data_IF_426136595101
#
_entry.id   IF_426136595101
#
_cell.length_a   1.000
_cell.length_b   1.000
_cell.length_c   1.000
_cell.angle_alpha   90.00
_cell.angle_beta   90.00
_cell.angle_gamma   90.00
#
_symmetry.space_group_name_H-M   'P 1'
#
loop_
_entity.id
_entity.type
_entity.pdbx_description
1 polymer ?
#
# COMPACT_ATOMS: atom_id res chain seq x y z
N UNK A 1 0.33 -12.59 18.07
CA UNK A 1 -0.13 -11.58 16.84
C UNK A 1 0.55 -10.68 16.44
N UNK A 2 0.78 -9.98 15.35
CA UNK A 2 1.23 -8.92 14.80
C UNK A 2 0.45 -7.34 14.47
N UNK A 3 1.41 -6.17 15.02
CA UNK A 3 0.20 -5.10 14.60
C UNK A 3 1.17 -4.69 13.13
N UNK A 4 0.22 -4.28 11.76
CA UNK A 4 0.52 -4.08 11.33
C UNK A 4 0.33 -2.50 10.81
N UNK A 5 1.26 -1.33 10.29
CA UNK A 5 0.51 0.19 10.41
C UNK A 5 0.89 0.48 9.05
N UNK A 6 0.19 1.19 8.45
CA UNK A 6 0.54 1.76 6.69
C UNK A 6 -0.01 3.01 7.33
N UNK A 7 1.07 3.93 7.24
CA UNK A 7 1.05 5.50 7.34
C UNK A 7 1.07 6.23 6.11
N UNK A 8 -0.04 6.80 5.74
CA UNK A 8 0.02 7.42 4.43
C UNK A 8 -0.55 8.72 4.54
N UNK A 9 0.18 9.96 3.74
CA UNK A 9 -0.21 11.04 3.92
C UNK A 9 -1.50 11.73 4.01
N UNK A 10 -2.79 10.91 4.17
CA UNK A 10 -4.05 11.38 4.37
C UNK A 10 -4.78 10.51 5.34
N UNK A 11 -4.24 9.10 5.51
CA UNK A 11 -4.87 8.05 6.26
C UNK A 11 -3.42 7.58 6.85
N UNK A 12 -3.54 6.99 8.23
CA UNK A 12 -2.94 5.20 8.83
C UNK A 12 -4.37 4.59 8.98
N UNK A 13 -3.90 3.06 8.17
CA UNK A 13 -4.09 2.03 8.77
C UNK A 13 -3.65 1.02 9.43
N UNK A 14 -4.55 0.32 10.13
CA UNK A 14 -3.52 -0.31 10.97
C UNK A 14 -4.65 -1.90 10.91
N UNK A 15 -3.92 -2.49 11.27
CA UNK A 15 -4.76 -4.22 11.54
C UNK A 15 -3.67 -5.11 12.01
N UNK A 16 -4.75 -6.43 12.56
CA UNK A 16 -4.19 -7.13 13.36
C UNK A 16 -4.37 -8.25 13.08
N UNK A 17 -2.51 -9.39 12.61
CA UNK A 17 -2.60 -10.25 11.65
C UNK A 17 -2.31 -11.38 12.77
N UNK A 18 -2.64 -12.75 12.67
CA UNK A 18 -3.02 -13.46 13.22
C UNK A 18 -1.88 -14.77 11.71
N UNK A 19 -0.87 -14.85 12.56
CA UNK A 19 -0.02 -15.72 11.28
C UNK A 19 -0.61 -17.55 11.17
N UNK A 20 -0.95 -17.67 9.63
CA UNK A 20 -1.51 -19.23 9.83
C UNK A 20 -0.28 -20.34 9.79
N UNK A 21 -0.55 -21.65 9.95
CA UNK A 21 0.24 -22.54 9.82
C UNK A 21 1.01 -22.56 8.27
N UNK A 22 0.29 -21.78 7.72
CA UNK A 22 0.98 -21.88 6.20
C UNK A 22 1.72 -20.93 5.27
N UNK A 23 1.96 -19.86 6.11
CA UNK A 23 2.72 -19.10 5.85
C UNK A 23 1.80 -17.66 5.43
N UNK A 24 0.49 -17.83 5.74
CA UNK A 24 -0.43 -16.55 5.37
C UNK A 24 -0.57 -15.82 6.54
N UNK A 25 -2.04 -15.73 6.76
CA UNK A 25 -2.49 -14.44 8.05
C UNK A 25 -3.77 -14.34 7.89
N UNK A 26 -4.61 -14.25 9.05
CA UNK A 26 -5.57 -13.98 9.13
C UNK A 26 -5.79 -12.41 9.69
N UNK A 27 -6.75 -11.41 9.17
CA UNK A 27 -6.95 -10.05 10.08
C UNK A 27 -8.08 -10.40 10.65
N UNK A 28 -7.57 -10.22 12.23
CA UNK A 28 -8.58 -10.23 13.05
C UNK A 28 -9.62 -8.67 13.28
N UNK A 29 -8.55 -7.66 13.53
CA UNK A 29 -9.07 -6.72 12.66
C UNK A 29 -8.40 -5.69 12.16
N UNK A 30 -9.20 -4.47 11.45
CA UNK A 30 -8.29 -3.67 10.41
C UNK A 30 -9.49 -2.33 10.82
N UNK A 31 -8.30 -0.96 10.68
CA UNK A 31 -9.28 -0.21 11.40
C UNK A 31 -8.37 0.87 10.32
N UNK A 32 -9.21 1.98 10.15
CA UNK A 32 -8.47 3.19 9.01
C UNK A 32 -8.99 4.48 9.63
N UNK A 33 -8.32 5.01 10.16
CA UNK A 33 -8.31 7.09 10.56
C UNK A 33 -7.98 8.19 9.15
N UNK A 34 -8.55 9.47 9.08
CA UNK A 34 -7.38 10.35 8.64
C UNK A 34 -6.41 10.59 9.42
N UNK A 35 -5.54 10.93 8.48
CA UNK A 35 -3.88 11.50 9.44
C UNK A 35 -4.48 12.49 10.14
N UNK A 36 -5.15 13.75 9.98
CA UNK A 36 -5.82 14.31 10.55
C UNK A 36 -6.10 14.29 12.28
N UNK A 37 -7.23 12.93 12.21
CA UNK A 37 -8.15 13.19 13.63
C UNK A 37 -7.27 11.85 14.04
N UNK A 38 -6.05 10.99 13.39
CA UNK A 38 -4.72 10.74 14.45
C UNK A 38 -3.99 11.49 15.10
N UNK A 39 -4.06 12.78 14.40
CA UNK A 39 -2.86 13.75 14.97
C UNK A 39 -3.65 14.26 16.46
N UNK A 40 -4.49 14.74 16.10
CA UNK A 40 -5.70 15.24 16.86
C UNK A 40 -6.26 13.96 18.18
N UNK A 41 -6.32 12.97 18.01
CA UNK A 41 -7.09 12.05 18.76
C UNK A 41 -6.45 10.44 19.28
N UNK A 42 -4.89 10.74 18.81
CA UNK A 42 -3.88 9.19 18.63
C UNK A 42 -4.02 8.86 20.56
N UNK A 43 -4.01 9.98 21.30
CA UNK A 43 -3.86 8.91 22.91
C UNK A 43 -5.76 8.57 23.27
N UNK A 44 -6.42 8.55 22.16
CA UNK A 44 -8.10 8.47 21.87
C UNK A 44 -8.39 6.76 21.52
N UNK A 45 -7.16 7.52 20.39
CA UNK A 45 -7.96 5.76 19.40
C UNK A 45 -7.18 4.19 20.27
N UNK A 46 -7.76 3.51 20.35
CA UNK A 46 -7.34 2.31 21.31
C UNK A 46 -6.71 1.35 19.94
N UNK A 47 -5.17 1.06 20.00
CA UNK A 47 -4.74 0.23 19.55
C UNK A 47 -4.90 -0.97 19.12
N UNK A 48 -5.62 -1.72 20.22
CA UNK A 48 -5.63 -2.86 20.86
C UNK A 48 -6.64 -4.11 20.32
N UNK A 49 -6.02 -4.70 19.64
CA UNK A 49 -6.94 -5.66 19.53
C UNK A 49 -7.87 -6.24 19.60
N UNK A 50 -8.96 -6.99 19.38
CA UNK A 50 -10.72 -7.11 19.35
C UNK A 50 -10.28 -8.36 21.35
N UNK A 51 -9.03 -8.82 21.13
CA UNK A 51 -8.79 -10.14 22.24
C UNK A 51 -7.78 -9.19 23.40
N UNK A 52 -7.55 -8.26 23.04
CA UNK A 52 -6.49 -7.01 24.40
C UNK A 52 -5.19 -7.45 23.83
N UNK A 53 -4.82 -8.30 22.98
CA UNK A 53 -3.53 -8.95 23.25
C UNK A 53 -2.37 -8.22 23.01
N UNK A 54 -0.83 -8.08 23.27
CA UNK A 54 -0.10 -7.77 23.25
C UNK A 54 0.42 -8.28 21.72
N UNK A 55 0.97 -7.01 21.13
CA UNK A 55 1.51 -8.11 19.70
C UNK A 55 3.00 -8.71 20.00
N UNK A 56 3.65 -9.43 19.34
CA UNK A 56 4.41 -9.86 19.50
C UNK A 56 5.58 -9.36 18.68
N UNK A 57 5.25 -8.38 17.30
CA UNK A 57 5.76 -7.68 16.48
C UNK A 57 5.15 -6.52 15.78
N UNK A 58 5.54 -5.67 16.17
CA UNK A 58 5.07 -4.30 15.56
C UNK A 58 5.67 -3.95 13.89
N UNK A 59 4.94 -3.71 13.00
CA UNK A 59 5.47 -3.26 11.57
C UNK A 59 4.90 -2.31 10.99
N UNK A 60 5.45 -1.37 10.61
CA UNK A 60 5.06 -0.27 10.24
C UNK A 60 5.55 0.52 8.80
N UNK A 61 5.07 1.12 7.72
CA UNK A 61 5.24 1.32 6.71
C UNK A 61 5.22 2.97 7.03
N UNK A 62 5.35 3.92 6.63
CA UNK A 62 5.90 5.42 7.19
C UNK A 62 5.93 5.90 6.32
N UNK A 63 5.11 6.82 5.45
CA UNK A 63 5.31 7.86 4.10
C UNK A 63 5.04 8.77 4.37
N UNK A 64 4.33 9.17 5.60
CA UNK A 64 3.60 10.50 6.22
C UNK A 64 4.73 11.38 6.62
N UNK A 65 5.68 11.04 6.88
CA UNK A 65 6.81 11.90 7.09
C UNK A 65 7.57 12.09 8.87
N UNK A 66 8.16 12.93 9.27
CA UNK A 66 8.61 13.26 10.96
C UNK A 66 7.19 13.07 11.61
N UNK A 67 6.68 13.84 11.56
CA UNK A 67 5.11 14.08 12.58
C UNK A 67 4.51 12.97 12.78
N UNK A 68 4.35 12.40 11.69
CA UNK A 68 3.82 10.90 11.72
C UNK A 68 4.11 9.88 12.81
N UNK A 69 6.09 10.01 12.45
CA UNK A 69 6.78 8.93 13.15
C UNK A 69 6.82 9.03 14.64
N UNK A 70 6.51 10.34 14.94
CA UNK A 70 6.51 10.57 16.36
C UNK A 70 5.10 10.21 17.17
N UNK A 71 3.87 10.49 16.39
CA UNK A 71 2.78 10.17 16.56
C UNK A 71 3.03 9.01 16.69
N UNK A 72 3.58 8.02 15.57
CA UNK A 72 3.19 6.62 15.90
C UNK A 72 4.02 5.84 16.59
N UNK A 73 5.25 6.57 16.85
CA UNK A 73 5.91 6.26 18.27
C UNK A 73 5.55 5.90 19.55
N UNK A 74 4.73 7.16 19.79
CA UNK A 74 3.88 7.54 21.20
C UNK A 74 2.92 6.34 21.08
N UNK A 75 1.96 6.27 19.88
CA UNK A 75 1.13 5.39 19.90
C UNK A 75 1.25 4.44 20.43
N UNK A 76 2.57 3.45 19.83
CA UNK A 76 2.56 2.07 19.70
C UNK A 76 3.48 1.90 21.09
N UNK A 77 4.14 2.92 21.52
CA UNK A 77 4.74 2.80 23.17
C UNK A 77 4.13 2.08 24.36
N UNK A 78 2.59 1.66 24.41
CA UNK A 78 1.94 1.17 25.36
C UNK A 78 2.22 -0.48 25.56
N UNK A 79 2.89 -0.73 24.08
CA UNK A 79 3.23 -2.12 24.08
C UNK A 79 4.83 -2.05 24.59
N UNK A 80 4.83 -3.70 24.74
CA UNK A 80 6.50 -4.17 25.17
C UNK A 80 6.94 -4.75 24.29
N UNK A 81 6.73 -4.17 22.66
CA UNK A 81 7.46 -4.16 21.29
C UNK A 81 7.77 -3.17 21.07
N UNK A 82 9.51 -3.62 20.50
CA UNK A 82 9.95 -2.10 19.79
C UNK A 82 9.59 -2.02 18.03
N UNK A 83 9.36 -1.20 17.70
CA UNK A 83 8.50 -1.59 16.10
C UNK A 83 9.51 -1.34 14.77
N UNK A 84 9.32 -2.08 14.49
CA UNK A 84 9.93 -2.55 12.94
C UNK A 84 9.54 -1.18 11.64
N UNK A 85 10.25 -0.02 11.26
CA UNK A 85 10.19 0.49 10.64
C UNK A 85 10.57 0.19 9.20
N UNK A 86 9.45 -0.24 8.61
CA UNK A 86 10.15 -0.66 7.07
C UNK A 86 10.71 0.22 6.34
N UNK A 87 11.80 -0.36 5.47
CA UNK A 87 12.61 -0.42 4.54
C UNK A 87 13.30 -0.72 2.76
N UNK A 88 12.77 -0.11 2.07
CA UNK A 88 12.99 -0.76 1.16
C UNK A 88 14.88 -1.46 1.20
N UNK A 89 14.64 -2.82 0.42
CA UNK A 89 15.87 -3.00 0.48
C UNK A 89 16.10 -3.66 -1.63
N UNK A 90 17.21 -4.22 -0.95
CA UNK A 90 18.28 -4.91 -2.66
C UNK A 90 17.07 -6.06 -2.76
N UNK A 91 16.87 -6.45 -1.63
CA UNK A 91 16.09 -8.09 -1.81
C UNK A 91 15.55 -8.51 -0.64
N UNK A 92 13.64 -9.21 -0.85
CA UNK A 92 13.15 -9.47 0.19
C UNK A 92 12.12 -10.13 -0.15
N UNK A 93 11.57 -11.06 0.56
CA UNK A 93 10.59 -12.26 0.13
C UNK A 93 10.54 -12.44 -0.97
N UNK A 94 11.84 -12.40 -2.14
CA UNK A 94 11.36 -13.24 -3.16
C UNK A 94 10.92 -11.81 -4.25
N UNK A 95 11.22 -10.41 -3.76
CA UNK A 95 11.12 -9.52 -4.89
C UNK A 95 12.45 -8.77 -4.44
N UNK A 96 13.17 -8.59 -5.90
CA UNK A 96 14.16 -7.92 -6.27
C UNK A 96 13.84 -6.55 -6.67
N UNK A 97 14.86 -5.65 -5.86
CA UNK A 97 14.45 -4.48 -6.36
C UNK A 97 15.53 -3.69 -6.94
N UNK A 98 15.23 -3.21 -8.50
CA UNK A 98 16.14 -2.56 -9.38
C UNK A 98 16.51 -1.08 -9.49
N UNK A 99 15.74 0.13 -8.45
CA UNK A 99 16.14 1.23 -8.56
C UNK A 99 17.60 1.06 -8.40
N UNK A 100 18.00 2.00 -8.45
CA UNK A 100 19.33 2.63 -8.48
C UNK A 100 20.00 2.64 -6.93
N UNK A 101 19.10 3.14 -6.56
CA UNK A 101 19.01 3.16 -4.67
C UNK A 101 18.04 2.43 -4.01
N UNK A 102 17.86 1.34 -3.91
CA UNK A 102 16.99 0.65 -3.25
C UNK A 102 16.07 1.13 -2.20
N UNK A 103 16.67 1.61 -1.07
CA UNK A 103 16.14 2.16 -0.22
C UNK A 103 15.27 3.62 -0.66
N UNK A 104 15.12 4.21 -1.53
CA UNK A 104 14.42 5.17 -2.15
C UNK A 104 13.18 4.71 -2.48
N UNK A 105 12.99 3.93 -2.39
CA UNK A 105 11.46 3.31 -2.95
C UNK A 105 10.70 3.07 -1.78
N UNK A 106 9.77 4.14 -1.50
CA UNK A 106 8.57 4.09 -0.46
C UNK A 106 8.70 2.82 0.28
N UNK A 107 8.26 2.52 1.48
CA UNK A 107 8.16 1.40 1.89
C UNK A 107 6.64 0.59 1.68
N UNK A 108 5.41 1.76 1.44
CA UNK A 108 4.43 1.19 0.67
C UNK A 108 4.50 0.76 -0.26
N UNK A 109 5.29 0.93 -1.51
CA UNK A 109 5.43 0.48 -2.46
C UNK A 109 5.96 -0.95 -2.44
N UNK A 110 7.24 -1.17 -1.50
CA UNK A 110 7.71 -2.30 -1.27
C UNK A 110 7.16 -3.58 -0.47
N UNK A 111 6.41 -2.72 0.57
CA UNK A 111 5.14 -4.17 1.11
C UNK A 111 4.12 -4.41 -0.20
N UNK A 112 3.76 -3.59 -0.85
CA UNK A 112 2.40 -3.95 -2.10
C UNK A 112 3.17 -4.92 -3.25
N UNK A 113 4.91 -4.92 -2.89
CA UNK A 113 5.25 -5.47 -4.06
C UNK A 113 5.38 -7.06 -3.02
N UNK A 114 6.08 -7.17 -2.11
CA UNK A 114 5.93 -7.96 -1.80
C UNK A 114 4.66 -8.83 -1.37
N UNK A 115 3.65 -8.12 -1.05
CA UNK A 115 1.86 -8.69 -1.24
C UNK A 115 1.53 -9.39 -2.48
N UNK A 116 2.00 -8.76 -3.47
CA UNK A 116 1.69 -8.89 -5.03
C UNK A 116 2.44 -10.28 -5.00
N UNK A 117 4.13 -10.33 -4.77
CA UNK A 117 4.45 -11.69 -5.13
C UNK A 117 4.04 -13.07 -4.40
N UNK A 118 3.60 -12.69 -3.07
CA UNK A 118 2.72 -13.87 -2.50
C UNK A 118 1.50 -14.11 -3.25
N UNK A 119 0.52 -13.56 -4.11
CA UNK A 119 -0.64 -13.11 -4.20
C UNK A 119 -0.69 -14.16 -5.70
N UNK A 120 0.35 -13.82 -6.41
CA UNK A 120 0.54 -14.50 -8.11
C UNK A 120 2.34 -14.59 -7.95
N UNK A 121 2.37 -15.52 -8.58
CA UNK A 121 3.38 -16.48 -9.27
C UNK A 121 4.11 -15.75 -10.40
N UNK A 122 2.92 -15.03 -11.47
CA UNK A 122 3.29 -14.43 -12.69
C UNK A 122 3.75 -12.89 -12.45
N UNK A 123 3.61 -12.33 -13.50
CA UNK A 123 3.88 -11.26 -13.44
C UNK A 123 2.89 -10.11 -13.04
N UNK A 124 3.24 -9.11 -12.41
CA UNK A 124 2.03 -8.16 -11.88
C UNK A 124 2.80 -6.54 -11.95
N UNK A 125 1.14 -5.90 -12.53
CA UNK A 125 1.08 -4.67 -12.59
C UNK A 125 0.51 -4.34 -11.18
N UNK A 126 1.44 -3.80 -10.10
CA UNK A 126 0.65 -3.27 -8.72
C UNK A 126 0.05 -2.18 -8.43
N UNK A 127 -0.97 -1.60 -8.33
CA UNK A 127 -1.57 -0.51 -8.47
C UNK A 127 -1.80 -0.32 -7.40
N UNK A 128 -1.90 0.87 -6.31
CA UNK A 128 -2.17 1.60 -5.22
C UNK A 128 -2.55 3.07 -5.48
N UNK A 129 -4.24 3.21 -5.44
CA UNK A 129 -4.47 3.95 -5.65
C UNK A 129 -5.01 4.72 -4.71
N UNK A 130 -4.04 5.74 -4.07
CA UNK A 130 -4.53 7.08 -2.66
C UNK A 130 -4.17 7.98 -3.40
N UNK A 131 -3.92 8.95 -2.46
CA UNK A 131 -4.21 10.60 -2.34
C UNK A 131 -2.61 10.71 -3.67
N UNK A 132 -1.50 9.68 -3.68
CA UNK A 132 -0.99 9.54 -4.65
C UNK A 132 -1.32 8.27 -5.51
N UNK A 133 -1.23 7.67 -7.12
CA UNK A 133 -1.55 6.52 -7.55
C UNK A 133 -0.13 6.24 -7.75
N UNK A 134 0.42 4.82 -7.27
CA UNK A 134 1.41 4.61 -7.94
C UNK A 134 1.27 3.06 -8.95
N UNK A 135 2.21 2.65 -9.57
CA UNK A 135 1.84 2.01 -10.89
C UNK A 135 3.36 0.63 -10.66
N UNK A 136 3.75 -0.07 -10.64
CA UNK A 136 4.89 -1.13 -10.50
C UNK A 136 4.80 -2.12 -11.22
N UNK A 137 5.68 -2.36 -11.73
CA UNK A 137 5.96 -3.47 -12.76
C UNK A 137 6.51 -4.51 -12.11
N UNK A 138 6.19 -5.47 -11.63
CA UNK A 138 6.92 -6.98 -10.80
C UNK A 138 6.75 -8.01 -12.01
N UNK A 139 8.23 -8.20 -12.55
CA UNK A 139 8.40 -9.18 -13.30
C UNK A 139 8.16 -10.99 -12.50
N UNK A 140 7.83 -11.83 -13.40
CA UNK A 140 7.44 -13.35 -13.09
C UNK A 140 8.59 -13.83 -11.85
N UNK A 141 9.64 -13.31 -12.09
CA UNK A 141 10.67 -13.66 -11.27
C UNK A 141 11.01 -13.25 -9.78
N UNK A 142 9.93 -12.06 -9.56
CA UNK A 142 10.15 -11.28 -8.54
C UNK A 142 10.92 -9.85 -8.87
N UNK A 143 11.29 -9.58 -10.18
CA UNK A 143 12.12 -8.49 -10.40
C UNK A 143 10.93 -7.47 -10.22
N UNK A 144 11.31 -6.72 -9.62
CA UNK A 144 10.43 -5.01 -9.52
C UNK A 144 11.16 -4.39 -10.28
N UNK A 145 10.84 -3.82 -12.20
CA UNK A 145 11.32 -3.65 -12.81
C UNK A 145 11.69 -1.41 -12.42
N UNK A 146 11.02 -1.12 -12.18
CA UNK A 146 10.59 0.40 -11.73
C UNK A 146 8.93 0.61 -12.10
N UNK A 147 8.16 1.79 -11.54
CA UNK A 147 7.44 2.23 -11.99
C UNK A 147 6.76 3.55 -11.89
N UNK A 148 5.58 3.78 -11.87
CA UNK A 148 5.40 5.77 -11.85
C UNK A 148 4.52 6.01 -10.86
N UNK A 149 4.68 7.12 -10.31
CA UNK A 149 3.87 8.16 -9.63
C UNK A 149 2.99 9.50 -10.24
N UNK A 150 1.76 9.35 -10.14
CA UNK A 150 0.99 10.12 -10.12
C UNK A 150 -0.11 10.40 -9.13
N UNK A 151 -0.91 12.04 -9.29
CA UNK A 151 -1.76 12.52 -8.07
C UNK A 151 -2.94 11.68 -8.12
N UNK A 152 -3.62 10.69 -6.86
CA UNK A 152 -4.48 10.78 -7.34
C UNK A 152 -5.83 11.48 -7.69
N UNK A 153 -7.22 11.46 -7.87
CA UNK A 153 -8.39 11.86 -8.16
C UNK A 153 -8.85 13.00 -7.71
N UNK A 154 -8.50 12.71 -6.40
CA UNK A 154 -8.96 13.43 -5.01
C UNK A 154 -7.86 15.11 -5.11
N UNK A 155 -6.74 14.64 -5.66
CA UNK A 155 -5.19 15.33 -5.53
C UNK A 155 -5.70 16.37 -6.94
N UNK A 156 -5.89 15.47 -7.62
CA UNK A 156 -6.21 16.64 -8.87
C UNK A 156 -7.11 17.10 -9.25
N UNK A 157 -8.15 16.82 -8.88
CA UNK A 157 -9.71 17.95 -8.35
C UNK A 157 -8.89 19.13 -7.43
N UNK A 158 -8.13 18.38 -6.45
CA UNK A 158 -7.88 20.15 -5.18
C UNK A 158 -7.24 20.78 -5.93
N UNK A 159 -6.16 20.40 -6.79
CA UNK A 159 -4.50 21.21 -7.47
C UNK A 159 -5.82 22.31 -8.71
N UNK A 160 -6.36 21.07 -9.30
CA UNK A 160 -7.44 21.79 -10.37
C UNK A 160 -8.64 23.25 -9.80
N UNK A 161 -8.92 23.21 -8.62
CA UNK A 161 -9.27 24.26 -7.60
C UNK A 161 -8.39 25.27 -7.44
N UNK A 162 -7.47 24.65 -6.83
CA UNK A 162 -6.83 25.88 -6.18
C UNK A 162 -6.01 26.98 -7.03
N UNK A 163 -5.79 25.94 -8.65
CA UNK A 163 -4.24 26.86 -9.08
C UNK A 163 -5.63 27.27 -10.60
N UNK A 164 -6.51 27.37 -10.50
CA UNK A 164 -7.75 27.79 -11.62
C UNK A 164 -8.62 28.38 -10.56
N UNK A 165 -8.80 29.66 -11.41
CA UNK A 165 -9.62 31.01 -11.05
C UNK A 165 -11.35 30.50 -10.39
N UNK A 166 -11.90 29.19 -11.33
CA UNK A 166 -13.17 29.07 -11.03
C UNK A 166 -13.39 27.68 -11.26
N UNK A 167 -12.73 26.94 -11.10
CA UNK A 167 -12.59 25.38 -10.67
C UNK A 167 -13.45 24.61 -9.48
N UNK A 168 -14.60 24.19 -9.66
CA UNK A 168 -15.18 23.65 -8.20
C UNK A 168 -14.42 22.94 -7.84
N UNK A 169 -14.50 22.85 -6.69
CA UNK A 169 -13.91 21.40 -6.05
C UNK A 169 -14.47 20.51 -5.51
N UNK A 170 -15.82 20.50 -5.96
CA UNK A 170 -16.98 19.34 -5.81
C UNK A 170 -16.79 17.50 -6.51
N UNK A 171 -17.28 17.01 -6.18
CA UNK A 171 -17.00 15.56 -6.52
C UNK A 171 -18.18 15.64 -7.75
N UNK A 172 -17.72 15.21 -8.70
CA UNK A 172 -18.98 15.06 -9.92
C UNK A 172 -19.42 13.34 -10.25
N UNK A 173 -19.97 12.81 -11.23
CA UNK A 173 -20.13 12.18 -11.53
C UNK A 173 -19.54 11.65 -13.16
N UNK A 174 -18.74 10.20 -13.32
CA UNK A 174 -18.38 10.38 -14.20
C UNK A 174 -19.33 9.88 -15.45
N UNK A 175 -19.19 10.30 -16.24
CA UNK A 175 -19.56 10.32 -17.95
C UNK A 175 -18.65 9.93 -19.03
N UNK A 176 -18.95 9.17 -20.27
CA UNK A 176 -18.17 9.22 -20.87
C UNK A 176 -18.33 10.41 -22.13
N UNK A 177 -19.52 11.31 -21.92
CA UNK A 177 -19.14 12.53 -22.61
C UNK A 177 -20.26 13.51 -21.30
N UNK A 178 -19.38 14.24 -20.56
CA UNK A 178 -19.96 14.86 -19.35
C UNK A 178 -20.21 16.22 -19.97
N UNK A 179 -21.32 16.75 -19.74
CA UNK A 179 -22.01 18.07 -20.14
C UNK A 179 -22.23 19.13 -19.19
N UNK A 180 -21.44 19.33 -17.96
CA UNK A 180 -21.09 20.13 -17.55
C UNK A 180 -19.84 20.06 -16.26
N UNK A 181 -19.17 21.56 -16.08
CA UNK A 181 -17.84 21.23 -15.51
C UNK A 181 -17.02 20.35 -14.42
N UNK A 182 -17.89 20.31 -13.18
CA UNK A 182 -18.30 19.36 -12.54
C UNK A 182 -17.70 17.92 -12.39
N UNK A 183 -18.91 17.39 -13.33
CA UNK A 183 -18.47 16.16 -14.33
C UNK A 183 -17.47 15.93 -14.87
N UNK A 184 -16.97 17.28 -15.78
CA UNK A 184 -15.81 17.17 -17.01
C UNK A 184 -14.70 16.61 -15.80
N UNK A 185 -14.48 17.60 -14.86
CA UNK A 185 -13.46 17.13 -14.13
C UNK A 185 -13.25 15.85 -13.57
N UNK A 186 -14.22 15.37 -12.86
CA UNK A 186 -14.20 14.21 -12.37
C UNK A 186 -14.01 12.76 -13.18
N UNK A 187 -14.77 13.00 -14.42
CA UNK A 187 -14.11 12.37 -15.81
C UNK A 187 -12.68 12.23 -15.96
N UNK A 188 -12.63 13.75 -16.45
CA UNK A 188 -11.04 13.84 -16.64
C UNK A 188 -9.82 13.18 -15.98
N UNK A 189 -10.10 13.32 -14.61
CA UNK A 189 -9.71 13.31 -13.56
C UNK A 189 -9.19 10.86 -13.65
N UNK A 190 -10.35 10.58 -14.06
CA UNK A 190 -10.37 9.50 -13.57
C UNK A 190 -9.83 8.63 -14.80
N UNK A 191 -10.04 9.11 -16.06
CA UNK A 191 -9.20 9.08 -17.30
C UNK A 191 -7.51 9.27 -17.55
N UNK A 192 -7.62 9.95 -16.57
CA UNK A 192 -5.80 10.47 -16.55
C UNK A 192 -5.78 8.98 -15.72
N UNK A 193 -5.99 8.41 -14.42
CA UNK A 193 -5.46 7.42 -13.94
C UNK A 193 -5.32 6.31 -14.55
N UNK A 194 -6.74 5.94 -15.32
CA UNK A 194 -7.09 4.80 -15.87
C UNK A 194 -5.91 4.93 -17.16
N UNK A 195 -6.12 5.62 -17.81
CA UNK A 195 -5.02 5.85 -19.11
C UNK A 195 -3.75 6.04 -18.46
N UNK A 196 -3.45 6.54 -17.64
CA UNK A 196 -1.70 6.06 -17.13
C UNK A 196 -1.72 4.50 -17.08
N UNK A 197 -2.64 3.80 -16.12
CA UNK A 197 -2.44 2.43 -15.53
C UNK A 197 -2.29 1.66 -17.17
N UNK A 198 -3.61 1.72 -18.41
CA UNK A 198 -3.46 1.12 -19.31
C UNK A 198 -2.00 1.62 -19.90
N UNK A 199 -1.56 2.23 -20.40
CA UNK A 199 -0.29 2.77 -20.81
C UNK A 199 1.05 2.01 -20.26
N UNK A 200 0.80 1.88 -18.91
CA UNK A 200 1.91 1.24 -18.10
C UNK A 200 1.71 -0.15 -18.55
N UNK A 201 0.69 -0.67 -18.68
CA UNK A 201 0.28 -2.36 -19.17
C UNK A 201 0.53 -2.30 -20.45
N UNK A 202 0.21 -1.61 -21.28
CA UNK A 202 0.80 -2.11 -22.47
C UNK A 202 2.44 -2.16 -22.60
N UNK A 203 3.18 -1.06 -22.21
CA UNK A 203 4.29 -1.40 -22.47
C UNK A 203 5.28 -2.69 -21.56
N UNK A 204 4.47 -3.28 -20.03
CA UNK A 204 4.61 -3.73 -19.30
C UNK A 204 4.50 -5.26 -20.17
N UNK A 205 3.56 -5.24 -21.31
CA UNK A 205 3.47 -6.73 -21.97
C UNK A 205 4.38 -6.85 -22.87
N UNK A 206 4.91 -5.75 -23.10
CA UNK A 206 5.92 -6.25 -24.13
C UNK A 206 6.91 -6.44 -23.74
N UNK A 207 7.25 -6.58 -22.34
CA UNK A 207 8.82 -7.51 -21.70
C UNK A 207 8.44 -8.44 -20.96
N UNK A 208 6.87 -8.61 -20.63
CA UNK A 208 6.15 -9.85 -19.51
C UNK A 208 5.26 -10.62 -20.34
N UNK A 209 4.53 -11.24 -20.31
CA UNK A 209 3.20 -11.74 -20.86
C UNK A 209 2.41 -11.65 -20.00
N UNK A 210 1.27 -11.78 -20.20
CA UNK A 210 0.46 -11.52 -19.73
C UNK A 210 -0.12 -11.27 -18.12
N UNK A 211 0.81 -10.15 -17.87
CA UNK A 211 0.83 -9.45 -16.44
C UNK A 211 -0.72 -9.20 -16.11
N UNK A 212 -0.97 -9.69 -14.36
CA UNK A 212 -2.25 -9.74 -14.18
C UNK A 212 -1.54 -8.09 -13.33
N UNK A 213 -2.80 -7.37 -13.84
CA UNK A 213 -2.84 -5.91 -12.50
C UNK A 213 -3.83 -6.02 -11.20
N UNK A 214 -3.27 -5.98 -10.13
CA UNK A 214 -3.34 -5.91 -9.06
C UNK A 214 -3.60 -4.55 -8.29
N UNK A 215 -4.67 -3.72 -7.97
CA UNK A 215 -5.42 -3.04 -7.70
C UNK A 215 -5.58 -3.02 -6.19
N UNK A 216 -5.10 -1.69 -5.65
CA UNK A 216 -5.29 -1.77 -4.38
C UNK A 216 -5.37 0.22 -3.85
N UNK A 217 -5.37 0.37 -2.68
CA UNK A 217 -5.90 1.30 -2.25
C UNK A 217 -7.16 1.98 -2.23
N UNK A 218 -7.46 3.06 -1.73
CA UNK A 218 -9.08 4.07 -1.18
C UNK A 218 -9.86 3.91 -2.29
N UNK A 219 -9.40 4.70 -3.69
CA UNK A 219 -9.54 4.99 -4.77
C UNK A 219 -9.80 3.42 -5.86
N UNK A 220 -8.87 2.35 -5.33
CA UNK A 220 -8.92 1.46 -6.23
C UNK A 220 -10.48 0.44 -6.81
N UNK A 221 -11.20 0.55 -6.24
CA UNK A 221 -12.31 0.21 -6.20
C UNK A 221 -13.12 0.58 -7.32
N UNK A 222 -12.45 1.82 -7.35
CA UNK A 222 -13.74 2.58 -8.71
C UNK A 222 -12.98 3.34 -9.68
N UNK A 223 -11.50 2.51 -9.37
CA UNK A 223 -10.27 2.45 -10.80
C UNK A 223 -10.73 1.05 -11.45
N UNK A 224 -10.45 -0.21 -10.27
CA UNK A 224 -10.87 -1.52 -10.82
C UNK A 224 -11.65 -1.97 -12.12
N UNK A 225 -12.79 -1.24 -12.02
CA UNK A 225 -14.10 -0.70 -13.09
C UNK A 225 -13.75 -0.24 -14.36
N UNK A 226 -12.78 0.50 -14.47
CA UNK A 226 -12.80 1.24 -15.46
C UNK A 226 -11.08 0.75 -16.15
N UNK A 227 -10.78 -0.35 -15.77
CA UNK A 227 -9.85 -1.04 -16.35
C UNK A 227 -10.07 -2.17 -17.22
N UNK A 228 -9.78 -2.01 -18.73
CA UNK A 228 -10.24 -3.43 -19.97
C UNK A 228 -9.04 -4.80 -19.25
N UNK A 229 -7.79 -4.59 -18.88
CA UNK A 229 -6.92 -5.74 -18.84
C UNK A 229 -7.31 -6.67 -17.75
N UNK A 230 -6.35 -8.03 -17.62
CA UNK A 230 -6.69 -8.64 -16.24
C UNK A 230 -6.52 -8.07 -15.23
N UNK A 231 -7.33 -7.93 -13.94
CA UNK A 231 -7.25 -7.10 -12.87
C UNK A 231 -7.51 -8.07 -11.88
N UNK A 232 -7.04 -7.98 -10.84
CA UNK A 232 -7.78 -8.15 -9.44
C UNK A 232 -7.82 -7.01 -8.35
N UNK A 233 -8.66 -6.68 -7.32
CA UNK A 233 -9.09 -5.77 -6.58
C UNK A 233 -8.43 -6.41 -5.32
N UNK A 234 -7.55 -5.85 -4.48
CA UNK A 234 -6.90 -6.31 -3.21
C UNK A 234 -7.36 -4.83 -2.41
N UNK A 235 -7.97 -5.48 -0.90
CA UNK A 235 -8.24 -4.26 -0.22
C UNK A 235 -7.38 -3.96 1.08
N UNK A 236 -6.37 -4.51 1.13
CA UNK A 236 -5.36 -4.26 2.16
C UNK A 236 -3.73 -5.16 1.64
N UNK A 237 -3.37 -4.83 0.57
CA UNK A 237 -2.22 -5.40 -0.20
C UNK A 237 -1.03 -4.33 0.85
N UNK A 238 -1.02 -3.29 1.28
CA UNK A 238 0.29 -2.67 1.96
C UNK A 238 0.18 -3.21 3.03
N UNK A 239 -1.00 -3.91 4.25
CA UNK A 239 -1.11 -4.54 5.31
C UNK A 239 -0.62 -5.93 5.12
N UNK A 240 -1.04 -6.56 3.33
CA UNK A 240 -0.82 -7.93 3.68
C UNK A 240 0.86 -7.94 3.98
N UNK A 241 1.35 -6.93 3.02
CA UNK A 241 2.93 -6.97 2.58
C UNK A 241 3.43 -7.16 4.10
N UNK A 242 3.31 -5.89 4.89
CA UNK A 242 3.89 -6.24 5.92
C UNK A 242 3.80 -7.15 7.05
N UNK A 243 2.23 -7.71 6.77
CA UNK A 243 1.93 -9.09 7.71
C UNK A 243 3.66 -10.36 7.09
N UNK A 244 3.37 -10.58 5.37
CA UNK A 244 4.54 -11.20 5.21
C UNK A 244 5.82 -11.38 5.52
N UNK A 245 6.29 -9.43 5.37
CA UNK A 245 7.44 -9.49 6.05
C UNK A 245 7.91 -9.83 7.39
N UNK A 246 7.03 -9.41 8.30
CA UNK A 246 7.20 -10.24 9.93
C UNK A 246 7.29 -11.20 9.99
N UNK A 247 6.05 -11.81 9.45
CA UNK A 247 6.44 -13.25 9.07
C UNK A 247 7.59 -13.98 8.85
N UNK A 248 8.40 -13.51 7.73
CA UNK A 248 9.49 -13.86 7.84
C UNK A 248 10.51 -13.95 8.45
N UNK A 249 10.61 -12.63 8.79
CA UNK A 249 11.72 -12.70 10.30
C UNK A 249 11.47 -13.33 11.24
N UNK A 250 10.19 -13.74 11.64
CA UNK A 250 10.01 -14.41 12.61
C UNK A 250 10.49 -16.25 12.22
N UNK A 251 10.19 -16.35 11.13
CA UNK A 251 10.80 -17.91 11.16
C UNK A 251 12.82 -18.06 10.54
N UNK A 252 12.79 -16.55 10.04
CA UNK A 252 14.70 -16.64 10.45
C UNK A 252 14.83 -16.40 11.49
N UNK A 253 14.29 -15.65 12.68
CA UNK A 253 14.73 -15.85 14.20
C UNK A 253 14.52 -17.14 15.05
N UNK A 254 13.46 -17.83 14.69
CA UNK A 254 13.66 -19.23 14.81
C UNK A 254 14.76 -20.35 14.56
N UNK A 255 14.89 -19.83 12.81
CA UNK A 255 15.76 -21.18 12.84
C UNK A 255 17.58 -20.90 13.28
N UNK A 256 17.59 -19.11 13.35
CA UNK A 256 18.52 -18.96 14.10
C UNK A 256 18.66 -19.97 15.33
N UNK A 257 18.08 -19.33 16.33
CA UNK A 257 18.12 -19.88 17.45
C UNK A 257 18.22 -21.48 17.69
N UNK A 258 17.01 -22.34 16.36
CA UNK A 258 17.37 -23.62 16.52
C UNK A 258 18.91 -24.09 16.50
N UNK A 259 19.58 -23.38 15.24
CA UNK A 259 20.76 -23.72 14.79
C UNK A 259 22.33 -23.91 15.38
N UNK A 260 21.63 -22.44 16.93
CA UNK A 260 22.49 -22.35 18.06
C UNK A 260 22.33 -23.81 19.01
N UNK A 261 21.34 -24.08 19.13
CA UNK A 261 21.06 -25.23 20.10
C UNK A 261 21.64 -26.44 19.99
N UNK A 262 21.55 -26.73 18.43
CA UNK A 262 22.16 -27.67 17.72
C UNK A 262 23.48 -27.76 18.70
N UNK A 263 23.97 -29.54 19.05
CA UNK A 263 25.42 -29.88 19.41
C UNK A 263 26.24 -29.73 18.74
#
# INVERSE_FOLDING_TARGET
>A
MILCIDAGNSRVKWGWAEPDRDGGHRWTSIATVSLIEFAASSDHINPFSVTHEAPERIIIANVAGEGAHQLLVNWTSIFDADPIWLRAEAERCGVKNRYERPEMLGPDRWAALIAARALHNGASLVVNAGTATTVDMLAADGTFLGGAILPGVELMRFVLHEHTGRLPIQEGKYSDAPRNTIDAIETGCRHAQAGAVERMYRVFREIAPAPLCIVAGGAGRTLVDQLTMPRRYVENLVLDGLAQIAQAERAATVLKLAAKKAP
#
